data_IF_492553668604
#
_entry.id   IF_492553668604
#
_cell.length_a   1.000
_cell.length_b   1.000
_cell.length_c   1.000
_cell.angle_alpha   90.00
_cell.angle_beta   90.00
_cell.angle_gamma   90.00
#
_symmetry.space_group_name_H-M   'P 1'
#
loop_
_entity.id
_entity.type
_entity.pdbx_description
1 polymer ?
#
# COMPACT_ATOMS: atom_id res chain seq x y z
N UNK A 1 16.24 1.23 8.72
CA UNK A 1 17.11 1.54 7.75
C UNK A 1 16.77 0.73 6.34
N UNK A 2 16.41 1.16 4.97
CA UNK A 2 15.84 0.83 4.15
C UNK A 2 17.11 0.14 3.58
N UNK A 3 17.02 -1.22 3.30
CA UNK A 3 18.64 -1.72 2.69
C UNK A 3 18.03 -1.55 1.15
N UNK A 4 18.53 -0.47 0.42
CA UNK A 4 18.49 -0.31 -1.08
C UNK A 4 19.23 -2.19 -2.00
N UNK A 5 17.92 -2.50 -2.29
CA UNK A 5 18.22 -3.66 -3.42
C UNK A 5 18.41 -3.38 -4.65
N UNK A 6 19.53 -3.66 -5.04
CA UNK A 6 19.66 -3.31 -6.38
C UNK A 6 18.90 -4.63 -7.10
N UNK A 7 17.77 -3.74 -8.19
CA UNK A 7 16.65 -4.39 -8.57
C UNK A 7 15.50 -4.29 -7.87
N UNK A 8 14.28 -4.80 -8.61
CA UNK A 8 12.77 -4.80 -8.24
C UNK A 8 12.75 -5.65 -6.85
N UNK A 9 11.99 -5.17 -5.31
CA UNK A 9 11.87 -6.23 -4.84
C UNK A 9 10.44 -6.10 -4.17
N UNK A 10 10.21 -7.03 -3.50
CA UNK A 10 8.67 -7.25 -2.51
C UNK A 10 8.54 -6.63 -1.29
N UNK A 11 7.92 -5.90 -0.78
CA UNK A 11 7.68 -5.63 0.32
C UNK A 11 6.25 -6.18 0.86
N UNK A 12 6.39 -6.38 2.33
CA UNK A 12 5.21 -7.13 3.11
C UNK A 12 4.00 -6.16 4.14
N UNK A 13 3.44 -5.27 4.14
CA UNK A 13 2.57 -4.69 5.60
C UNK A 13 1.98 -5.90 5.89
N UNK A 14 2.02 -6.35 7.38
CA UNK A 14 1.19 -7.64 8.09
C UNK A 14 1.06 -6.81 9.03
N UNK A 15 -0.09 -7.78 9.79
CA UNK A 15 -0.73 -7.38 11.23
C UNK A 15 -1.98 -7.83 11.41
N UNK A 16 -2.59 -8.10 12.67
CA UNK A 16 -3.90 -7.89 12.15
C UNK A 16 -5.01 -6.83 12.36
N UNK A 17 -6.20 -7.18 11.78
CA UNK A 17 -7.24 -5.80 11.48
C UNK A 17 -6.71 -5.01 12.64
N UNK A 18 -7.00 -3.80 12.48
CA UNK A 18 -6.73 -2.28 12.62
C UNK A 18 -5.45 -1.67 13.36
N UNK A 19 -4.69 -2.19 12.96
CA UNK A 19 -2.99 -2.30 13.00
C UNK A 19 -2.59 -1.48 11.92
N UNK A 20 -3.27 -0.55 11.40
CA UNK A 20 -2.80 0.42 10.63
C UNK A 20 -2.31 -0.12 8.61
N UNK A 21 -2.13 -1.34 8.45
CA UNK A 21 -1.93 -2.23 7.58
C UNK A 21 -2.30 -0.62 6.25
N UNK A 22 -3.52 -0.62 5.93
CA UNK A 22 -4.20 0.17 4.91
C UNK A 22 -3.60 1.77 5.01
N UNK A 23 -3.53 2.14 6.16
CA UNK A 23 -2.72 3.56 6.04
C UNK A 23 -1.14 3.74 5.91
N UNK A 24 -0.32 2.48 6.66
CA UNK A 24 0.99 2.43 6.07
C UNK A 24 1.21 2.34 4.14
N UNK A 25 0.23 1.59 3.53
CA UNK A 25 0.11 1.55 2.45
C UNK A 25 -0.17 2.58 1.52
N UNK A 26 -1.03 3.15 1.97
CA UNK A 26 -1.62 4.95 1.63
C UNK A 26 -0.62 5.92 1.38
N UNK A 27 0.09 5.69 3.11
CA UNK A 27 1.40 6.50 3.01
C UNK A 27 2.58 6.33 1.82
N UNK A 28 3.06 5.18 1.66
CA UNK A 28 3.79 4.85 0.72
C UNK A 28 3.28 5.25 -0.37
N UNK A 29 2.37 4.97 -1.03
CA UNK A 29 1.76 4.96 -2.58
C UNK A 29 2.00 6.85 -2.63
N UNK A 30 1.68 7.56 -1.10
CA UNK A 30 1.60 9.46 -1.92
C UNK A 30 3.13 9.51 -1.30
N UNK A 31 4.11 8.81 -1.17
CA UNK A 31 5.25 9.09 -1.47
C UNK A 31 6.06 9.23 -2.37
N UNK A 32 5.71 7.73 -3.23
CA UNK A 32 6.20 7.56 -4.81
C UNK A 32 5.65 8.63 -5.87
N UNK A 33 4.26 8.69 -5.45
CA UNK A 33 3.43 9.93 -6.07
C UNK A 33 4.30 11.28 -5.84
N UNK A 34 4.48 11.81 -5.12
CA UNK A 34 5.33 12.92 -4.38
C UNK A 34 6.80 12.62 -5.79
N UNK A 35 7.53 11.53 -5.46
CA UNK A 35 8.48 11.26 -6.16
C UNK A 35 8.23 11.28 -7.88
N UNK A 36 6.92 11.44 -8.37
CA UNK A 36 6.69 11.33 -9.82
C UNK A 36 7.01 10.15 -10.14
N UNK A 37 6.44 8.77 -9.17
CA UNK A 37 6.91 7.36 -9.89
C UNK A 37 5.51 7.00 -10.07
N UNK A 38 5.46 6.17 -11.49
CA UNK A 38 4.16 5.72 -12.13
C UNK A 38 3.85 4.79 -11.16
N UNK A 39 2.35 4.55 -9.91
CA UNK A 39 2.15 3.28 -9.07
C UNK A 39 1.19 3.12 -9.69
N UNK A 40 0.39 1.87 -9.32
CA UNK A 40 -0.54 1.18 -9.24
C UNK A 40 -1.26 0.69 -8.11
N UNK A 41 -2.46 0.77 -7.56
CA UNK A 41 -2.74 0.37 -6.41
C UNK A 41 -3.95 -0.72 -6.67
N UNK A 42 -3.89 -2.37 -6.20
CA UNK A 42 -5.28 -3.05 -6.71
C UNK A 42 -5.71 -3.18 -5.36
N UNK A 43 -6.70 -3.75 -5.06
CA UNK A 43 -7.98 -4.01 -3.95
C UNK A 43 -8.67 -5.85 -4.71
N UNK A 44 -8.79 -6.19 -3.89
CA UNK A 44 -9.88 -7.60 -4.41
C UNK A 44 -10.97 -7.04 -4.25
N UNK A 45 -11.90 -8.08 -5.56
CA UNK A 45 -13.09 -7.10 -5.41
C UNK A 45 -14.61 -7.58 -4.37
N UNK A 46 -13.87 -8.79 -3.93
CA UNK A 46 -14.69 -9.56 -2.69
C UNK A 46 -14.35 -8.72 -1.61
N UNK A 47 -13.66 -7.41 -1.19
CA UNK A 47 -13.83 -7.10 -0.26
C UNK A 47 -13.96 -5.25 -0.12
N UNK A 48 -15.50 -5.64 0.28
CA UNK A 48 -16.10 -4.42 0.27
C UNK A 48 -16.66 -4.07 1.20
N UNK A 49 -16.00 -4.08 2.61
CA UNK A 49 -16.32 -3.76 4.14
C UNK A 49 -16.21 -2.37 4.34
N UNK A 50 -15.45 -1.37 3.33
CA UNK A 50 -15.51 -0.13 3.59
C UNK A 50 -15.85 0.79 2.49
N UNK A 51 -15.37 0.04 1.12
CA UNK A 51 -15.78 0.94 -0.43
C UNK A 51 -15.49 -0.52 -1.17
N UNK A 52 -16.04 -0.25 -2.29
CA UNK A 52 -15.94 -1.26 -3.33
C UNK A 52 -14.33 -0.60 -4.32
N UNK A 53 -14.05 0.72 -4.45
CA UNK A 53 -13.96 0.88 -4.98
C UNK A 53 -11.94 1.53 -4.92
N UNK A 54 -11.99 1.96 -3.47
CA UNK A 54 -11.27 2.50 -2.63
C UNK A 54 -10.78 1.72 -1.67
N UNK A 55 -9.73 1.98 -1.30
CA UNK A 55 -8.46 1.56 -0.57
C UNK A 55 -8.62 2.59 0.89
N UNK A 56 -9.75 2.30 1.71
CA UNK A 56 -9.70 3.29 3.29
C UNK A 56 -9.51 2.43 4.30
N UNK A 57 -9.07 3.64 4.67
CA UNK A 57 -8.89 3.50 6.24
C UNK A 57 -10.27 3.43 7.46
#
# INVERSE_FOLDING_TARGET
MYQQHEGGWVEVICGSMFSGKTEELIRRVRRAQIAKQKVQVFKPGLDDRYQVEKVSS
#
